data_IF_162617266039
#
_entry.id   IF_162617266039
#
_cell.length_a   1.000
_cell.length_b   1.000
_cell.length_c   1.000
_cell.angle_alpha   90.00
_cell.angle_beta   90.00
_cell.angle_gamma   90.00
#
_symmetry.space_group_name_H-M   'P 1'
#
loop_
_entity.id
_entity.type
_entity.pdbx_description
1 polymer ?
#
# COMPACT_ATOMS: atom_id res chain seq x y z
N UNK A 1 17.99 5.91 -4.54
CA UNK A 1 16.74 4.51 -3.84
C UNK A 1 17.64 3.79 -2.32
N UNK A 2 16.87 3.30 -1.46
CA UNK A 2 17.58 2.93 -0.28
C UNK A 2 18.29 1.48 -0.77
N UNK A 3 19.63 1.04 -0.50
CA UNK A 3 20.29 -0.39 -1.07
C UNK A 3 19.41 -1.38 -0.76
N UNK A 4 18.28 -1.06 -0.23
CA UNK A 4 17.36 -2.44 0.20
C UNK A 4 15.87 -2.65 -0.91
N UNK A 5 15.83 -1.51 -1.85
CA UNK A 5 14.52 -1.65 -1.97
C UNK A 5 14.81 -2.42 -3.66
N UNK A 6 13.77 -3.19 -4.19
CA UNK A 6 14.61 -4.11 -5.09
C UNK A 6 13.25 -4.33 -6.05
N UNK A 7 13.18 -4.84 -7.17
CA UNK A 7 12.51 -4.66 -8.04
C UNK A 7 11.37 -6.18 -7.87
N UNK A 8 9.86 -6.36 -7.69
CA UNK A 8 9.61 -7.69 -7.87
C UNK A 8 9.05 -7.89 -9.21
N UNK A 9 9.28 -8.88 -9.83
CA UNK A 9 8.36 -9.33 -11.29
C UNK A 9 6.61 -8.92 -10.79
N UNK A 10 6.92 -8.64 -11.70
CA UNK A 10 4.54 -8.36 -11.91
C UNK A 10 4.02 -9.64 -11.74
N UNK A 11 4.59 -10.84 -12.38
CA UNK A 11 3.59 -12.00 -12.07
C UNK A 11 3.81 -12.20 -10.44
N UNK A 12 4.80 -11.95 -9.97
CA UNK A 12 4.68 -12.08 -8.07
C UNK A 12 3.94 -10.63 -7.08
N UNK A 13 3.60 -9.54 -7.64
CA UNK A 13 2.98 -8.69 -7.34
C UNK A 13 2.25 -8.60 -6.36
N UNK A 14 1.11 -9.68 -6.85
CA UNK A 14 0.18 -10.31 -5.96
C UNK A 14 0.24 -10.77 -5.13
N UNK A 15 1.77 -11.23 -4.51
CA UNK A 15 1.84 -11.74 -3.07
C UNK A 15 2.42 -10.63 -2.32
N UNK A 16 2.76 -9.18 -2.09
CA UNK A 16 2.71 -8.09 -1.61
C UNK A 16 1.59 -8.12 -1.21
N UNK A 17 0.53 -8.50 -0.75
CA UNK A 17 -1.21 -8.42 -0.76
C UNK A 17 -1.55 -9.24 0.01
N UNK A 18 -0.96 -10.31 -0.24
CA UNK A 18 -1.95 -11.64 -0.39
C UNK A 18 -2.01 -12.03 1.39
N UNK A 19 -1.18 -11.64 2.46
CA UNK A 19 -1.28 -11.60 3.55
C UNK A 19 -2.14 -10.43 4.16
N UNK A 20 -3.00 -9.94 3.41
CA UNK A 20 -3.83 -9.32 3.94
C UNK A 20 -3.61 -7.59 4.88
N UNK A 21 -2.32 -6.85 4.57
CA UNK A 21 -1.97 -5.95 5.63
C UNK A 21 -2.99 -4.75 5.34
N UNK A 22 -2.58 -3.79 6.36
CA UNK A 22 -3.41 -2.31 5.91
C UNK A 22 -2.25 -2.12 5.33
N UNK A 23 -3.26 -0.94 4.37
CA UNK A 23 -2.07 -0.47 3.11
C UNK A 23 -2.02 1.03 3.38
N UNK A 24 -1.24 1.77 2.81
CA UNK A 24 -1.38 3.24 2.64
C UNK A 24 -1.61 3.27 1.08
N UNK A 25 -2.14 4.04 0.79
CA UNK A 25 -2.92 4.30 -0.34
C UNK A 25 -2.35 5.73 -0.76
N UNK A 26 -1.57 6.12 -1.91
CA UNK A 26 -1.08 7.37 -2.41
C UNK A 26 -1.32 7.77 -3.88
N UNK A 27 -1.56 8.93 -4.39
CA UNK A 27 -1.60 9.05 -5.66
C UNK A 27 -1.31 11.03 -6.08
N UNK A 28 -0.89 11.26 -7.12
CA UNK A 28 -0.83 12.81 -7.06
C UNK A 28 -1.61 13.11 -8.53
N UNK A 29 -2.01 14.28 -8.57
CA UNK A 29 -3.04 15.04 -9.67
C UNK A 29 -2.71 16.28 -9.44
N UNK A 30 -2.11 17.12 -10.14
CA UNK A 30 -2.10 18.72 -11.06
C UNK A 30 -0.96 19.00 -9.58
N UNK A 31 0.17 18.29 -9.16
CA UNK A 31 1.63 18.65 -8.37
C UNK A 31 0.66 18.61 -6.66
N UNK A 32 -0.43 17.75 -6.45
CA UNK A 32 -0.77 17.79 -4.91
C UNK A 32 -0.82 16.17 -4.84
N UNK A 33 0.24 16.00 -3.50
CA UNK A 33 0.15 14.47 -3.17
C UNK A 33 -0.62 14.57 -2.37
N UNK A 34 -1.25 13.35 -1.98
CA UNK A 34 -1.89 12.64 -0.70
C UNK A 34 -1.44 11.03 -0.30
N UNK A 35 -1.47 10.69 0.94
CA UNK A 35 -1.28 9.31 1.60
C UNK A 35 -2.31 9.25 2.25
N UNK A 36 -3.45 8.26 2.42
CA UNK A 36 -3.95 7.75 3.54
C UNK A 36 -3.60 6.65 3.82
N UNK A 37 -4.61 6.08 4.89
CA UNK A 37 -4.44 4.10 5.04
C UNK A 37 -5.69 3.98 4.86
N UNK A 38 -5.67 2.62 4.64
CA UNK A 38 -6.78 1.45 3.91
C UNK A 38 -6.63 0.37 4.56
N UNK A 39 -7.66 -0.23 5.09
CA UNK A 39 -7.71 -2.07 5.57
C UNK A 39 -8.59 -2.45 4.79
N UNK A 40 -9.16 -2.42 3.88
CA UNK A 40 -9.89 -3.26 2.80
C UNK A 40 -8.73 -3.06 1.45
N UNK A 41 -8.29 -4.10 1.01
CA UNK A 41 -7.31 -4.15 -0.11
C UNK A 41 -7.39 -5.72 -0.26
N UNK A 42 -7.17 -5.68 -1.52
CA UNK A 42 -6.75 -7.56 -1.72
C UNK A 42 -6.18 -7.41 -2.87
N UNK A 43 -5.64 -8.43 -3.09
CA UNK A 43 -5.13 -9.13 -4.34
C UNK A 43 -6.09 -9.45 -5.12
N UNK A 44 -6.26 -9.40 -6.96
CA UNK A 44 -7.62 -9.46 -7.32
C UNK A 44 -7.21 -10.34 -8.61
N UNK A 45 -6.06 -10.50 -9.17
CA UNK A 45 -6.01 -11.30 -10.24
C UNK A 45 -4.09 -11.31 -10.70
N UNK A 46 -3.71 -12.21 -11.21
CA UNK A 46 -2.34 -12.38 -11.05
C UNK A 46 -1.96 -12.37 -12.71
N UNK A 47 -2.56 -12.60 -13.95
CA UNK A 47 -2.01 -12.55 -15.26
C UNK A 47 -3.21 -11.57 -15.66
N UNK A 48 -2.91 -10.25 -16.20
CA UNK A 48 -1.97 -9.18 -15.77
C UNK A 48 -2.56 -9.00 -14.02
N UNK A 49 -1.39 -8.63 -13.15
CA UNK A 49 -2.11 -8.58 -11.99
C UNK A 49 -3.02 -7.54 -11.78
N UNK A 50 -3.83 -7.48 -10.26
CA UNK A 50 -4.29 -6.37 -10.23
C UNK A 50 -4.93 -6.52 -8.93
N UNK A 51 -5.14 -5.50 -8.13
CA UNK A 51 -5.75 -5.40 -6.94
C UNK A 51 -6.65 -4.59 -6.58
N UNK A 52 -7.50 -5.03 -5.19
CA UNK A 52 -8.53 -3.42 -5.44
C UNK A 52 -8.28 -3.04 -3.94
N UNK A 53 -8.80 -1.89 -3.70
CA UNK A 53 -8.63 -1.12 -2.84
C UNK A 53 -10.05 -0.25 -2.43
N UNK A 54 -10.80 -0.32 -1.34
CA UNK A 54 -12.17 0.61 -0.93
C UNK A 54 -11.30 2.18 -0.38
N UNK A 55 -11.94 3.21 -1.20
CA UNK A 55 -11.66 4.69 -1.22
C UNK A 55 -12.97 5.49 -1.39
N UNK A 56 -13.19 5.62 0.08
CA UNK A 56 -14.54 6.00 0.16
C UNK A 56 -14.92 7.50 -0.35
N UNK A 57 -15.67 8.04 -0.86
CA UNK A 57 -15.88 9.10 -1.78
C UNK A 57 -15.63 10.41 -0.83
N UNK A 58 -15.78 10.23 0.62
CA UNK A 58 -15.13 11.56 1.21
C UNK A 58 -13.87 11.55 1.64
N UNK A 59 -13.00 10.80 1.08
CA UNK A 59 -11.28 11.01 1.03
C UNK A 59 -11.14 11.70 0.31
N UNK A 60 -10.15 12.57 0.48
CA UNK A 60 -9.09 13.41 -0.78
C UNK A 60 -8.45 12.95 -1.92
N UNK A 61 -7.86 11.80 -1.16
CA UNK A 61 -7.55 10.66 -2.10
C UNK A 61 -8.27 10.35 -3.41
N UNK A 62 -9.26 9.87 -2.87
CA UNK A 62 -10.20 9.71 -4.06
C UNK A 62 -10.16 10.56 -5.69
N UNK A 63 -10.00 12.15 -5.37
CA UNK A 63 -10.01 12.51 -6.20
C UNK A 63 -8.70 12.81 -6.76
N UNK A 64 -7.95 12.72 -6.34
CA UNK A 64 -6.48 12.12 -6.70
C UNK A 64 -6.69 11.40 -7.97
N UNK A 65 -6.72 9.79 -7.40
CA UNK A 65 -6.72 8.90 -7.91
C UNK A 65 -8.17 8.74 -9.27
N UNK A 66 -8.95 9.41 -9.01
CA UNK A 66 -10.07 9.48 -10.10
C UNK A 66 -9.00 10.57 -11.55
N UNK A 67 -8.34 11.66 -11.19
CA UNK A 67 -8.19 12.84 -11.91
C UNK A 67 -6.51 12.19 -12.52
N UNK A 68 -6.10 11.73 -11.62
CA UNK A 68 -4.75 11.21 -12.48
C UNK A 68 -4.57 9.60 -13.09
N UNK A 69 -5.29 8.97 -12.62
CA UNK A 69 -5.48 7.75 -13.23
C UNK A 69 -4.58 6.95 -12.48
N UNK A 70 -3.66 6.84 -11.77
CA UNK A 70 -3.07 6.16 -10.72
C UNK A 70 -3.16 6.23 -9.27
N UNK A 71 -2.71 5.18 -8.70
CA UNK A 71 -2.40 5.15 -7.08
C UNK A 71 -1.40 4.22 -6.98
N UNK A 72 -0.60 4.79 -5.71
CA UNK A 72 0.18 2.98 -5.31
C UNK A 72 -0.46 2.33 -4.02
N UNK A 73 -0.24 1.46 -4.18
CA UNK A 73 -0.56 1.25 -2.38
C UNK A 73 1.00 0.20 -1.96
N UNK A 74 0.48 0.57 -0.65
CA UNK A 74 2.14 0.42 -0.03
C UNK A 74 2.02 -0.49 1.44
N UNK A 75 2.85 -1.39 1.81
CA UNK A 75 2.49 -1.84 3.09
C UNK A 75 3.65 -1.38 4.61
N UNK A 76 2.34 -0.45 5.18
CA UNK A 76 3.91 -0.01 6.30
C UNK A 76 4.52 -0.81 7.29
N UNK A 77 5.12 -0.75 7.91
CA UNK A 77 5.49 -1.64 8.88
C UNK A 77 5.43 -1.35 10.44
N UNK A 78 5.49 -2.10 11.31
CA UNK A 78 5.33 -1.77 12.76
C UNK A 78 5.88 -0.60 12.99
N UNK A 79 7.74 0.04 12.55
CA UNK A 79 7.21 1.03 13.38
C UNK A 79 6.96 2.67 12.24
N UNK A 80 6.23 2.30 11.49
CA UNK A 80 4.86 3.30 10.81
C UNK A 80 3.65 3.34 11.41
N UNK A 81 3.41 2.42 12.82
CA UNK A 81 2.35 2.83 13.45
C UNK A 81 1.59 4.07 13.52
N UNK A 82 2.68 5.00 14.12
CA UNK A 82 2.07 6.25 14.49
C UNK A 82 1.66 7.55 13.23
N UNK A 83 2.42 6.99 12.45
CA UNK A 83 2.32 7.47 11.16
C UNK A 83 0.86 7.12 10.19
N UNK A 84 0.78 5.51 10.09
CA UNK A 84 -0.13 5.04 9.49
C UNK A 84 -1.62 5.56 10.03
N UNK A 85 -1.79 5.50 11.48
CA UNK A 85 -2.81 5.66 12.21
C UNK A 85 -3.28 7.65 11.92
N UNK A 86 -2.11 8.13 11.62
CA UNK A 86 -2.77 9.52 11.60
C UNK A 86 -2.76 9.87 9.90
N UNK A 87 -2.02 9.22 9.44
CA UNK A 87 -2.54 9.25 7.43
C UNK A 87 -4.02 8.56 7.25
N UNK A 88 -4.36 8.04 8.15
CA UNK A 88 -6.08 7.37 8.03
C UNK A 88 -6.71 7.87 8.77
N UNK A 89 -6.81 9.06 9.87
CA UNK A 89 -7.31 9.72 10.54
C UNK A 89 -8.04 11.04 10.14
N UNK A 90 -6.77 11.96 9.87
CA UNK A 90 -6.50 13.10 9.01
C UNK A 90 -6.85 13.26 7.37
N UNK A 91 -8.13 14.63 7.14
CA UNK A 91 -8.00 14.43 5.63
C UNK A 91 -7.12 15.71 5.48
N UNK A 92 -6.70 15.56 4.17
CA UNK A 92 -5.93 16.18 3.19
C UNK A 92 -6.67 17.79 2.69
N UNK A 93 -8.31 17.17 2.95
CA UNK A 93 -9.33 18.28 2.35
C UNK A 93 -9.54 19.36 3.60
N UNK A 94 -9.12 18.89 4.97
CA UNK A 94 -9.19 19.86 6.38
C UNK A 94 -7.77 20.12 7.20
N UNK A 95 -6.53 19.66 6.94
CA UNK A 95 -5.29 19.17 7.22
C UNK A 95 -4.39 19.75 6.25
N UNK A 96 -3.95 20.70 5.63
CA UNK A 96 -3.52 21.02 4.21
C UNK A 96 -1.53 20.34 4.06
N UNK A 97 -1.52 20.56 5.47
CA UNK A 97 -0.25 20.58 5.95
C UNK A 97 -0.12 18.89 6.32
N UNK A 98 -1.16 18.29 6.59
CA UNK A 98 -1.35 16.73 6.95
C UNK A 98 -0.36 15.62 6.49
N UNK A 99 0.62 15.55 5.63
CA UNK A 99 1.92 14.74 5.58
C UNK A 99 3.03 15.25 5.98
N UNK A 100 3.16 16.43 6.32
CA UNK A 100 4.58 17.22 7.00
C UNK A 100 4.36 17.18 8.34
N UNK A 101 2.67 17.55 8.79
CA UNK A 101 3.03 16.74 10.73
C UNK A 101 2.96 15.44 10.62
N UNK A 102 2.26 14.59 9.83
CA UNK A 102 2.85 13.30 9.99
C UNK A 102 4.10 12.79 9.91
N UNK A 103 5.12 13.90 9.49
CA UNK A 103 6.54 13.68 9.31
C UNK A 103 6.22 12.28 8.33
N UNK A 104 5.75 12.10 7.19
CA UNK A 104 5.59 11.08 6.08
C UNK A 104 6.67 11.72 5.19
N UNK A 105 7.62 11.02 5.06
CA UNK A 105 8.94 10.86 4.52
C UNK A 105 8.44 10.45 2.67
N UNK A 106 8.98 11.14 1.62
CA UNK A 106 8.15 10.88 0.31
C UNK A 106 9.48 10.60 -0.76
N UNK A 107 9.17 9.45 -1.45
CA UNK A 107 10.38 9.67 -2.60
C UNK A 107 8.99 8.92 -3.59
N UNK A 108 10.44 9.19 -5.13
CA UNK A 108 9.40 8.78 -6.28
C UNK A 108 10.37 7.70 -7.15
N UNK A 109 9.65 7.33 -8.10
CA UNK A 109 10.42 6.44 -8.55
C UNK A 109 10.31 6.73 -10.25
N UNK A 110 11.48 6.85 -11.10
CA UNK A 110 11.46 6.86 -12.14
C UNK A 110 10.52 6.09 -13.60
N UNK A 111 9.92 6.96 -14.13
CA UNK A 111 8.84 6.75 -14.77
C UNK A 111 7.33 6.35 -13.81
N UNK A 112 7.33 6.90 -12.56
CA UNK A 112 6.06 7.23 -12.15
C UNK A 112 5.62 8.09 -11.28
N UNK A 113 4.87 8.78 -11.75
CA UNK A 113 4.73 10.16 -11.05
C UNK A 113 3.53 9.62 -9.60
N UNK A 114 4.05 9.47 -8.70
CA UNK A 114 3.48 8.80 -7.46
C UNK A 114 4.19 9.45 -6.42
N UNK A 115 3.71 9.39 -5.24
CA UNK A 115 4.72 10.22 -4.36
C UNK A 115 4.49 8.27 -3.81
N UNK A 116 5.42 7.55 -3.20
CA UNK A 116 6.07 6.62 -2.25
C UNK A 116 6.52 7.19 -1.13
N UNK A 117 6.11 6.13 0.24
CA UNK A 117 6.46 6.56 1.34
C UNK A 117 7.58 5.48 1.84
N UNK A 118 8.61 6.48 2.24
CA UNK A 118 10.07 5.72 2.57
C UNK A 118 9.57 5.00 4.25
N UNK A 119 10.23 3.75 4.39
CA UNK A 119 9.97 3.17 5.46
C UNK A 119 9.16 1.64 5.14
N UNK A 120 7.97 1.86 4.34
CA UNK A 120 7.06 0.76 3.89
C UNK A 120 8.12 -0.70 3.41
N UNK A 121 7.56 -1.38 3.29
CA UNK A 121 8.16 -3.12 3.16
C UNK A 121 7.60 -3.46 2.12
N UNK A 122 6.79 -2.46 1.35
CA UNK A 122 6.54 -2.87 -0.31
C UNK A 122 5.83 -1.85 -0.45
N UNK A 123 5.71 -2.16 -2.42
CA UNK A 123 5.33 -0.95 -2.77
C UNK A 123 4.92 -1.18 -4.11
N UNK A 124 3.54 -0.82 -4.79
CA UNK A 124 3.04 -1.26 -6.21
C UNK A 124 2.24 -0.33 -6.84
N UNK A 125 2.70 0.45 -7.96
CA UNK A 125 2.34 1.67 -8.75
C UNK A 125 1.41 0.95 -9.58
N UNK A 126 0.08 1.54 -9.34
CA UNK A 126 -1.34 1.13 -10.16
C UNK A 126 -1.67 1.77 -10.84
N UNK A 127 -1.95 1.40 -12.14
CA UNK A 127 -3.14 2.09 -13.20
C UNK A 127 -4.49 1.71 -12.71
N UNK A 128 -5.27 2.80 -12.74
CA UNK A 128 -6.76 2.63 -12.41
C UNK A 128 -7.44 1.86 -13.68
N UNK A 129 -7.91 1.03 -13.16
CA UNK A 129 -9.10 0.10 -14.46
C UNK A 129 -10.39 0.96 -13.98
N UNK A 130 -10.87 1.46 -14.96
CA UNK A 130 -12.20 2.13 -14.76
C UNK A 130 -13.39 1.43 -14.65
N UNK A 131 -14.52 1.28 -13.53
CA UNK A 131 -15.43 0.83 -13.18
C UNK A 131 -16.27 1.17 -13.04
N UNK A 132 -16.88 2.22 -13.46
CA UNK A 132 -17.71 3.19 -12.71
C UNK A 132 -19.13 3.02 -11.77
N UNK A 133 -19.10 1.75 -12.03
CA UNK A 133 -20.67 0.80 -11.38
C UNK A 133 -19.40 0.46 -9.78
N UNK A 134 -18.40 0.28 -9.57
CA UNK A 134 -18.09 -0.11 -8.71
C UNK A 134 -17.62 0.85 -7.85
N UNK A 135 -17.08 1.91 -8.60
CA UNK A 135 -16.27 3.24 -7.90
C UNK A 135 -17.47 3.66 -7.15
N UNK A 136 -18.49 4.06 -8.12
CA UNK A 136 -20.07 4.78 -7.54
C UNK A 136 -20.41 3.86 -6.59
N UNK A 137 -20.97 2.84 -6.45
CA UNK A 137 -21.90 2.11 -5.35
C UNK A 137 -21.01 1.80 -4.16
N UNK A 138 -19.81 0.70 -4.51
CA UNK A 138 -19.13 0.14 -3.66
C UNK A 138 -17.38 1.28 -3.11
N UNK A 139 -17.56 2.61 -3.52
CA UNK A 139 -16.51 2.90 -3.36
C UNK A 139 -15.03 1.99 -3.57
N UNK A 140 -15.05 0.97 -5.02
CA UNK A 140 -14.26 0.15 -5.08
C UNK A 140 -13.43 -0.05 -5.82
N UNK A 141 -12.38 0.63 -5.99
CA UNK A 141 -10.99 0.58 -6.95
C UNK A 141 -10.62 -0.44 -7.40
N UNK A 142 -10.06 -1.12 -8.66
CA UNK A 142 -9.70 -1.79 -9.57
C UNK A 142 -8.23 -0.52 -10.19
N UNK A 143 -7.24 -1.64 -9.60
CA UNK A 143 -5.72 -1.36 -10.46
C UNK A 143 -5.11 -2.16 -11.16
N UNK A 144 -4.46 -2.62 -11.80
CA UNK A 144 -3.74 -2.95 -12.69
C UNK A 144 -2.00 -2.69 -11.86
N UNK A 145 -1.38 -3.19 -11.87
CA UNK A 145 -0.03 -3.18 -11.12
C UNK A 145 0.84 -3.03 -12.24
N UNK A 146 1.45 -2.25 -12.23
CA UNK A 146 2.47 -1.72 -13.78
C UNK A 146 3.95 -1.67 -13.19
N UNK A 147 4.45 -1.77 -11.63
CA UNK A 147 5.75 -1.66 -11.22
C UNK A 147 5.29 -2.04 -9.70
N UNK A 148 5.88 -3.08 -8.92
CA UNK A 148 6.25 -3.74 -8.21
C UNK A 148 7.65 -3.57 -7.52
N UNK A 149 8.17 -3.03 -5.88
CA UNK A 149 9.06 -3.02 -5.21
C UNK A 149 9.12 -3.59 -3.73
N UNK A 150 10.06 -3.94 -3.14
CA UNK A 150 9.91 -4.61 -1.68
C UNK A 150 11.05 -4.36 -0.74
N UNK A 151 10.82 -4.50 0.30
CA UNK A 151 12.43 -4.53 0.89
C UNK A 151 12.88 -5.70 0.83
N UNK A 152 13.94 -6.08 0.66
CA UNK A 152 14.65 -6.89 0.52
C UNK A 152 15.02 -8.03 2.28
N UNK A 153 14.65 -6.82 3.09
CA UNK A 153 14.63 -7.31 4.65
C UNK A 153 13.54 -8.15 4.55
N UNK A 154 12.56 -7.67 4.22
CA UNK A 154 10.94 -8.62 4.33
C UNK A 154 10.57 -9.47 4.07
N UNK A 155 10.85 -9.07 2.44
CA UNK A 155 10.66 -9.61 1.09
C UNK A 155 11.50 -10.02 0.17
N UNK A 156 11.60 -11.34 0.14
CA UNK A 156 13.01 -11.83 -1.12
C UNK A 156 12.58 -12.72 -1.93
N UNK A 157 12.94 -13.38 -2.87
CA UNK A 157 12.77 -14.54 -3.58
C UNK A 157 11.27 -14.60 -3.82
N UNK A 158 10.48 -13.26 -3.85
CA UNK A 158 8.77 -13.75 -4.27
C UNK A 158 8.00 -14.13 -2.83
N UNK A 159 8.94 -14.19 -1.41
CA UNK A 159 8.22 -14.41 -0.85
C UNK A 159 8.47 -13.51 0.96
N UNK A 160 7.36 -13.43 2.02
CA UNK A 160 7.38 -12.45 2.98
C UNK A 160 8.41 -13.89 3.76
N UNK A 161 9.49 -12.72 4.30
CA UNK A 161 10.36 -13.26 5.07
C UNK A 161 10.18 -12.77 6.84
N UNK A 162 8.94 -12.47 7.45
CA UNK A 162 8.95 -12.08 8.66
C UNK A 162 9.40 -12.56 10.01
N UNK A 163 9.76 -14.16 9.82
CA UNK A 163 10.33 -14.83 10.20
C UNK A 163 11.51 -15.28 11.06
N UNK A 164 12.39 -14.44 9.37
CA UNK A 164 13.84 -13.84 9.95
C UNK A 164 14.22 -12.04 9.99
N UNK A 165 13.11 -11.27 9.73
CA UNK A 165 13.14 -9.95 9.60
C UNK A 165 13.06 -9.74 11.38
N UNK A 166 13.54 -8.56 11.28
CA UNK A 166 13.58 -7.77 12.63
C UNK A 166 11.99 -7.60 12.69
N UNK A 167 11.76 -7.67 13.79
CA UNK A 167 9.94 -7.61 14.15
C UNK A 167 9.51 -6.08 13.98
N UNK A 168 10.67 -5.11 13.86
CA UNK A 168 9.94 -3.86 13.48
C UNK A 168 9.77 -4.02 11.91
N UNK A 169 10.15 -4.76 11.09
CA UNK A 169 9.75 -4.57 9.95
C UNK A 169 8.54 -5.64 9.58
N UNK A 170 7.64 -6.01 10.54
CA UNK A 170 6.48 -6.62 10.29
C UNK A 170 5.23 -5.55 9.79
N UNK A 171 4.45 -6.33 8.85
CA UNK A 171 3.16 -5.53 8.85
C UNK A 171 2.11 -5.40 9.92
N UNK A 172 1.01 -4.15 9.32
CA UNK A 172 0.43 -4.02 10.36
C UNK A 172 -1.12 -3.90 10.17
N UNK A 173 -1.75 -4.43 11.01
CA UNK A 173 -3.21 -4.87 10.56
C UNK A 173 -4.24 -4.31 11.75
N UNK A 174 -5.04 -3.16 11.15
CA UNK A 174 -5.65 -2.50 11.35
C UNK A 174 -7.20 -3.29 11.61
N UNK A 175 -7.51 -3.39 13.08
CA UNK A 175 -8.46 -3.71 13.33
C UNK A 175 -9.92 -3.08 13.54
N UNK A 176 -9.83 -1.75 14.59
CA UNK A 176 -10.72 -0.58 14.97
C UNK A 176 -10.00 -0.01 15.68
N UNK A 177 -10.35 1.42 15.58
CA UNK A 177 -10.15 2.60 16.31
C UNK A 177 -8.60 2.67 16.92
N UNK A 178 -7.51 2.66 16.02
CA UNK A 178 -6.33 2.82 16.54
C UNK A 178 -5.55 1.22 16.87
N UNK A 179 -6.62 0.49 16.68
CA UNK A 179 -6.07 -1.07 17.13
C UNK A 179 -5.33 -1.65 16.33
N UNK A 180 -4.03 -2.22 16.39
CA UNK A 180 -3.68 -2.82 14.94
C UNK A 180 -3.00 -4.38 15.84
N UNK A 181 -2.94 -5.36 14.96
CA UNK A 181 -2.01 -6.01 14.92
C UNK A 181 -0.56 -6.17 14.09
N UNK A 182 0.43 -7.28 14.41
CA UNK A 182 1.75 -6.74 13.67
C UNK A 182 0.79 -8.41 13.46
N UNK A 183 1.77 -8.79 11.89
CA UNK A 183 1.21 -10.13 11.59
C UNK A 183 3.04 -10.94 12.72
N UNK A 184 2.09 -12.07 12.68
CA UNK A 184 2.62 -13.21 13.85
C UNK A 184 3.96 -14.33 13.04
N UNK A 185 4.16 -15.49 13.70
CA UNK A 185 4.84 -16.05 13.58
C UNK A 185 4.19 -16.82 12.32
N UNK A 186 5.66 -17.29 11.68
CA UNK A 186 4.80 -18.48 10.52
C UNK A 186 4.52 -19.68 11.12
N UNK A 187 3.52 -20.51 10.02
CA UNK A 187 2.89 -21.37 9.84
C UNK A 187 3.82 -22.36 8.55
N UNK A 188 4.19 -23.65 8.86
CA UNK A 188 4.45 -24.44 7.70
C UNK A 188 3.80 -25.37 7.21
N UNK A 189 3.10 -25.79 6.43
CA UNK A 189 2.25 -27.19 6.83
C UNK A 189 3.67 -28.46 5.35
N UNK A 190 4.10 -29.14 6.32
CA UNK A 190 5.20 -30.36 5.39
C UNK A 190 4.14 -31.17 4.91
N UNK A 191 4.23 -31.15 3.57
CA UNK A 191 3.34 -32.07 2.80
C UNK A 191 3.54 -33.67 3.24
N UNK A 192 2.64 -34.17 3.23
CA UNK A 192 2.43 -36.06 3.38
C UNK A 192 3.51 -36.19 1.81
N UNK A 193 4.00 -37.33 2.23
CA UNK A 193 5.19 -37.98 1.05
C UNK A 193 3.57 -39.36 0.28
#
# INVERSE_FOLDING_TARGET
MTDYIDSVPLEKAYRLLTHGPTVLVSSRHNGVDNVMAAAWSCALDFAPPKVTVVIDKITATRALVEGSGMFALQVPTVVQLQLTEQLGTTSLATEPDKLQRAQAELFHIDGYDLPFVTGCSAWLACRLVPEPHNQQTYDLFIGEVVGAWSDTRAFKDGHWQFEYADPAWRSLHHVAGGHFYAIGEALTVTPEK
#
